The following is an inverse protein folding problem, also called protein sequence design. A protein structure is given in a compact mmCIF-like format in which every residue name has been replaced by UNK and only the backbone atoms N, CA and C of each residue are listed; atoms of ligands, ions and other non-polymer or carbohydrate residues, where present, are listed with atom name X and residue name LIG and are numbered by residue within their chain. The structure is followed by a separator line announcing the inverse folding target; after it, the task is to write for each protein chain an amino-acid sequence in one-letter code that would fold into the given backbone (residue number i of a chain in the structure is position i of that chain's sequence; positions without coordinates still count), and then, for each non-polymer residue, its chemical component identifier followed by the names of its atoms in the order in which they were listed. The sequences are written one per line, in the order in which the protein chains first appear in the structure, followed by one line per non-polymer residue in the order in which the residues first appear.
data_IF_590516132616
#
_entry.id   IF_590516132616
#
_cell.length_a   1.000
_cell.length_b   1.000
_cell.length_c   1.000
_cell.angle_alpha   90.00
_cell.angle_beta   90.00
_cell.angle_gamma   90.00
#
_symmetry.space_group_name_H-M   'P 1'
#
loop_
_entity.id
_entity.type
_entity.pdbx_description
1 polymer ?
#
# COMPACT_ATOMS: atom_id res chain seq x y z
N UNK A 1 20.06 -13.65 11.89
CA UNK A 1 19.09 -12.53 11.65
C UNK A 1 17.55 -12.60 12.02
N UNK A 2 17.10 -11.87 13.08
CA UNK A 2 15.99 -12.08 13.86
C UNK A 2 14.59 -11.71 13.03
N UNK A 3 13.99 -12.35 12.20
CA UNK A 3 12.99 -12.20 11.08
C UNK A 3 12.27 -11.24 11.32
N UNK A 4 11.73 -11.72 12.64
CA UNK A 4 10.28 -10.62 13.04
C UNK A 4 10.45 -9.11 13.44
N UNK A 5 11.93 -8.61 13.47
CA UNK A 5 12.31 -7.67 14.17
C UNK A 5 12.11 -6.60 12.31
N UNK A 6 12.40 -7.35 11.35
CA UNK A 6 12.82 -6.45 10.00
C UNK A 6 11.01 -6.46 9.21
N UNK A 7 10.19 -7.38 9.95
CA UNK A 7 9.10 -7.33 9.48
C UNK A 7 7.77 -6.12 10.01
N UNK A 8 8.32 -6.08 11.18
CA UNK A 8 7.55 -5.25 12.03
C UNK A 8 7.76 -3.79 11.45
N UNK A 9 9.43 -3.83 11.06
CA UNK A 9 9.93 -1.91 10.55
C UNK A 9 9.34 -2.05 9.25
N UNK A 10 9.04 -2.76 8.58
CA UNK A 10 8.50 -2.66 7.01
C UNK A 10 7.05 -2.38 7.50
N UNK A 11 6.42 -2.84 8.30
CA UNK A 11 4.74 -2.39 8.70
C UNK A 11 4.74 -0.84 8.86
N UNK A 12 6.20 -0.74 9.86
CA UNK A 12 5.77 1.12 10.37
C UNK A 12 5.97 2.11 8.81
N UNK A 13 6.56 1.32 8.07
CA UNK A 13 6.84 2.15 6.77
C UNK A 13 5.87 2.31 5.93
N UNK A 14 5.46 1.28 5.88
CA UNK A 14 3.80 1.41 5.25
C UNK A 14 2.88 2.35 5.98
N UNK A 15 2.73 2.55 6.88
CA UNK A 15 1.96 3.32 8.04
C UNK A 15 2.33 4.99 8.06
N UNK A 16 4.00 5.09 7.85
CA UNK A 16 4.55 6.50 7.73
C UNK A 16 4.18 7.12 6.67
N UNK A 17 3.77 6.88 5.77
CA UNK A 17 3.83 7.41 4.06
C UNK A 17 2.74 8.11 4.36
N UNK A 18 3.13 9.21 3.88
CA UNK A 18 2.35 10.54 3.48
C UNK A 18 1.61 10.16 1.83
N UNK A 19 0.31 9.33 1.88
CA UNK A 19 -0.22 8.91 0.44
C UNK A 19 -1.05 10.45 -0.50
N UNK A 20 -0.80 11.41 0.41
CA UNK A 20 -2.16 12.99 0.13
C UNK A 20 -1.31 13.47 -1.18
N UNK A 21 0.10 13.25 -1.04
CA UNK A 21 0.51 13.62 -2.34
C UNK A 21 0.88 13.01 -3.37
N UNK A 22 0.82 12.09 -3.77
CA UNK A 22 0.35 11.06 -4.88
C UNK A 22 -0.43 10.72 -5.32
N UNK A 23 -1.87 11.01 -4.34
CA UNK A 23 -3.62 10.84 -4.79
C UNK A 23 -3.53 12.33 -5.44
N UNK A 24 -3.24 13.14 -4.40
CA UNK A 24 -3.59 14.29 -5.13
C UNK A 24 -3.26 15.08 -6.33
N UNK A 25 -2.13 14.43 -6.75
CA UNK A 25 -0.76 14.40 -8.00
C UNK A 25 -1.71 13.58 -8.91
N UNK A 26 -2.31 12.41 -8.97
CA UNK A 26 -3.22 11.77 -9.92
C UNK A 26 -4.55 12.14 -9.90
N UNK A 27 -5.29 12.45 -8.89
CA UNK A 27 -6.43 13.35 -9.37
C UNK A 27 -6.65 14.51 -9.97
N UNK A 28 -5.37 15.50 -9.60
CA UNK A 28 -5.43 16.66 -10.87
C UNK A 28 -4.78 16.41 -11.96
N UNK A 29 -4.03 15.29 -12.33
CA UNK A 29 -3.85 14.75 -13.61
C UNK A 29 -4.82 13.45 -14.24
N UNK A 30 -5.83 13.69 -13.70
CA UNK A 30 -7.10 12.19 -14.14
C UNK A 30 -7.14 12.16 -15.44
N UNK A 31 -7.12 13.26 -16.54
CA UNK A 31 -7.13 13.30 -18.15
C UNK A 31 -6.06 13.08 -18.55
N UNK A 32 -4.76 12.84 -17.78
CA UNK A 32 -3.37 12.47 -18.62
C UNK A 32 -3.25 11.50 -18.28
N UNK A 33 -3.73 10.40 -17.14
CA UNK A 33 -3.28 9.22 -16.78
C UNK A 33 -4.64 8.18 -16.99
N UNK A 34 -4.89 7.57 -18.05
CA UNK A 34 -6.21 7.37 -18.13
C UNK A 34 -5.80 5.99 -17.56
N UNK A 35 -6.57 4.95 -17.06
CA UNK A 35 -6.89 3.51 -15.97
C UNK A 35 -5.60 3.87 -14.90
N UNK A 36 -5.50 5.07 -13.97
CA UNK A 36 -5.00 5.06 -12.54
C UNK A 36 -6.45 4.77 -11.42
N UNK A 37 -7.67 4.19 -11.55
CA UNK A 37 -8.62 4.00 -10.94
C UNK A 37 -8.18 3.12 -9.88
N UNK A 38 -7.68 1.99 -10.14
CA UNK A 38 -6.97 0.96 -9.65
C UNK A 38 -6.04 1.65 -8.36
N UNK A 39 -5.03 2.20 -9.12
CA UNK A 39 -4.11 3.15 -8.44
C UNK A 39 -4.23 4.18 -7.01
N UNK A 40 -5.48 4.65 -7.34
CA UNK A 40 -6.26 5.85 -6.83
C UNK A 40 -6.91 4.88 -5.69
N UNK A 41 -7.54 3.94 -5.41
CA UNK A 41 -8.49 2.65 -5.10
C UNK A 41 -6.97 2.44 -3.73
N UNK A 42 -6.18 2.13 -4.36
CA UNK A 42 -4.73 1.71 -3.39
C UNK A 42 -4.80 2.43 -2.62
N UNK A 43 -4.10 3.77 -3.28
CA UNK A 43 -3.49 4.88 -2.36
C UNK A 43 -4.45 5.04 -1.25
N UNK A 44 -6.04 5.50 -1.67
CA UNK A 44 -7.05 5.49 -0.97
C UNK A 44 -7.17 4.38 0.18
N UNK A 45 -7.41 3.56 0.04
CA UNK A 45 -6.91 2.64 1.06
C UNK A 45 -5.90 2.49 2.05
N UNK A 46 -4.76 2.63 1.34
CA UNK A 46 -3.45 3.11 2.03
C UNK A 46 -3.70 4.14 2.95
N UNK A 47 -3.86 5.31 2.88
CA UNK A 47 -3.94 6.43 3.15
C UNK A 47 -5.02 6.43 4.47
N UNK A 48 -6.16 5.34 4.32
CA UNK A 48 -6.97 5.04 5.38
C UNK A 48 -6.60 4.24 6.66
N UNK A 49 -5.75 3.51 6.10
CA UNK A 49 -4.70 2.60 7.19
C UNK A 49 -3.90 3.10 7.71
N UNK A 50 -3.17 4.20 6.84
CA UNK A 50 -1.90 5.04 7.66
C UNK A 50 -2.97 5.89 9.16
N UNK A 51 -3.58 6.68 8.11
CA UNK A 51 -4.40 7.88 9.51
C UNK A 51 -5.14 6.58 10.45
N UNK A 52 -5.92 5.59 10.26
CA UNK A 52 -6.50 4.73 11.21
C UNK A 52 -5.11 4.31 12.06
N UNK A 53 -4.43 3.64 12.00
CA UNK A 53 -2.86 3.24 12.58
C UNK A 53 -2.48 4.15 13.33
N UNK A 54 -2.20 5.03 12.83
CA UNK A 54 -1.36 6.53 13.93
C UNK A 54 -2.55 7.07 14.79
N UNK A 55 -3.34 6.76 14.60
CA UNK A 55 -4.58 7.52 15.67
C UNK A 55 -4.97 6.42 16.69
N UNK A 56 -5.27 4.91 16.33
CA UNK A 56 -6.00 4.09 16.76
C UNK A 56 -5.26 3.50 18.13
N UNK A 57 -4.29 3.90 18.14
CA UNK A 57 -3.51 3.03 19.12
C UNK A 57 -3.13 1.39 19.34
N UNK A 58 -3.74 1.21 18.07
CA UNK A 58 -3.72 -0.28 17.88
C UNK A 58 -2.22 -1.00 17.43
N UNK A 59 -1.76 -2.32 18.40
CA UNK A 59 -0.40 -2.81 18.36
C UNK A 59 -0.33 -3.87 17.40
N UNK A 60 -1.72 -4.51 16.54
CA UNK A 60 -1.57 -5.19 15.60
C UNK A 60 -2.01 -4.91 14.01
N UNK A 61 -1.10 -4.11 13.91
CA UNK A 61 -1.07 -2.72 12.72
C UNK A 61 -0.95 -4.19 11.67
N UNK A 62 0.07 -4.86 11.57
CA UNK A 62 -0.35 -6.33 10.04
C UNK A 62 -1.74 -6.46 9.41
N UNK A 63 -2.49 -7.03 11.01
CA UNK A 63 -3.81 -7.61 10.67
C UNK A 63 -4.60 -6.72 10.57
N UNK A 64 -4.36 -5.44 10.60
CA UNK A 64 -5.33 -4.36 10.03
C UNK A 64 -4.78 -4.03 8.53
N UNK A 65 -3.83 -3.25 8.25
CA UNK A 65 -3.32 -3.87 6.93
C UNK A 65 -3.88 -4.93 6.01
N UNK A 66 -3.61 -6.19 6.16
CA UNK A 66 -4.20 -7.21 5.40
C UNK A 66 -5.67 -7.08 5.36
N UNK A 67 -6.15 -7.12 6.27
CA UNK A 67 -7.67 -6.94 6.65
C UNK A 67 -8.15 -6.25 5.81
N UNK A 68 -7.78 -4.51 5.83
CA UNK A 68 -8.42 -3.78 4.91
C UNK A 68 -8.00 -4.43 3.44
N UNK A 69 -7.09 -4.36 3.37
CA UNK A 69 -6.22 -4.94 1.45
C UNK A 69 -7.64 -6.24 1.43
N UNK A 70 -7.85 -6.97 2.15
CA UNK A 70 -8.91 -8.11 1.80
C UNK A 70 -10.38 -6.94 1.13
N UNK A 71 -10.96 -6.75 1.93
CA UNK A 71 -12.04 -6.23 2.14
C UNK A 71 -12.29 -5.21 1.05
N UNK A 72 -11.22 -4.29 0.94
CA UNK A 72 -11.41 -3.64 -0.72
C UNK A 72 -11.46 -3.98 -1.68
N UNK A 73 -11.25 -5.18 -1.90
CA UNK A 73 -11.17 -5.93 -3.43
C UNK A 73 -10.42 -5.09 -4.47
N UNK A 74 -9.14 -4.41 -4.22
CA UNK A 74 -8.36 -3.66 -4.43
C UNK A 74 -7.17 -4.81 -5.23
N UNK A 75 -6.92 -4.70 -6.67
CA UNK A 75 -5.59 -5.13 -6.97
C UNK A 75 -4.36 -4.61 -6.79
N UNK A 76 -3.54 -5.21 -5.77
CA UNK A 76 -2.15 -4.48 -6.03
C UNK A 76 -1.70 -4.74 -6.86
N UNK A 77 -1.42 -6.25 -7.78
CA UNK A 77 -0.73 -6.02 -8.94
C UNK A 77 -1.26 -5.16 -9.85
N UNK A 78 -2.54 -4.97 -10.81
CA UNK A 78 -3.10 -4.10 -11.28
C UNK A 78 -2.07 -2.71 -11.09
N UNK A 79 -2.49 -2.23 -9.36
CA UNK A 79 -1.87 -1.12 -9.28
C UNK A 79 -0.71 -0.42 -9.70
N UNK A 80 0.13 -1.71 -9.35
CA UNK A 80 1.99 -1.82 -9.38
C UNK A 80 1.71 -1.65 -10.99
N UNK A 81 1.34 -2.29 -12.10
CA UNK A 81 1.51 -2.27 -13.22
C UNK A 81 1.12 -0.86 -14.04
N UNK A 82 0.14 -0.04 -12.84
CA UNK A 82 -0.49 1.42 -13.31
C UNK A 82 0.90 2.08 -13.24
N UNK A 83 1.52 1.90 -11.81
CA UNK A 83 2.37 2.89 -11.32
C UNK A 83 3.69 2.94 -12.28
N UNK A 84 3.78 1.80 -12.54
CA UNK A 84 5.04 1.23 -13.13
C UNK A 84 5.40 2.59 -14.41
N UNK A 85 4.38 2.88 -15.22
CA UNK A 85 4.06 3.97 -16.25
C UNK A 85 4.25 5.34 -15.44
N UNK A 86 4.01 5.67 -14.49
CA UNK A 86 3.76 6.60 -14.27
C UNK A 86 4.77 6.96 -13.08
N UNK A 87 6.08 5.96 -12.53
CA UNK A 87 6.87 5.76 -11.30
C UNK A 87 8.01 6.71 -11.00
N UNK A 88 8.10 7.48 -12.54
CA UNK A 88 9.12 8.56 -12.44
C UNK A 88 8.74 10.19 -12.16
N UNK A 89 7.65 10.37 -12.58
CA UNK A 89 5.97 11.74 -12.64
C UNK A 89 5.79 11.48 -11.12
N UNK A 90 5.18 10.60 -10.73
CA UNK A 90 4.29 10.63 -9.36
C UNK A 90 5.74 10.94 -8.02
N UNK A 91 5.10 12.03 -6.97
CA UNK A 91 5.40 11.83 -5.85
C UNK A 91 6.31 10.90 -4.95
N UNK A 92 6.94 10.72 -4.76
CA UNK A 92 7.65 9.47 -4.19
C UNK A 92 6.89 7.93 -5.05
N UNK A 93 7.14 8.34 -6.39
CA UNK A 93 6.58 6.86 -7.18
C UNK A 93 7.64 5.64 -6.67
N UNK A 94 8.64 5.28 -6.26
CA UNK A 94 9.38 3.83 -6.69
C UNK A 94 9.15 3.31 -4.67
N UNK A 95 9.42 4.67 -4.00
CA UNK A 95 8.77 4.30 -2.54
C UNK A 95 7.27 3.33 -2.68
N UNK A 96 7.14 3.86 -2.98
CA UNK A 96 5.33 3.38 -3.47
C UNK A 96 5.21 1.76 -4.42
N UNK A 97 6.12 1.98 -5.21
CA UNK A 97 6.36 0.28 -5.55
C UNK A 97 6.65 -0.04 -4.76
N UNK A 98 7.54 0.09 -4.16
CA UNK A 98 8.64 -1.02 -3.38
C UNK A 98 7.24 -1.17 -1.95
N UNK A 99 6.87 -0.26 -1.67
CA UNK A 99 5.59 -0.44 -0.67
C UNK A 99 4.65 -1.56 -1.22
N UNK A 100 3.74 -1.37 -2.43
CA UNK A 100 2.83 -2.46 -3.02
C UNK A 100 3.77 -3.64 -3.02
N UNK A 101 4.63 -3.69 -3.55
CA UNK A 101 5.64 -5.22 -3.80
C UNK A 101 5.62 -5.47 -2.31
N UNK A 102 5.71 -5.03 -1.31
CA UNK A 102 6.19 -5.73 0.06
C UNK A 102 4.94 -6.43 0.40
N UNK A 103 3.90 -5.64 0.37
CA UNK A 103 2.10 -5.84 0.60
C UNK A 103 2.13 -7.18 0.04
N UNK A 104 2.28 -7.44 -1.14
CA UNK A 104 2.18 -8.45 -2.15
C UNK A 104 2.81 -9.91 -0.80
N UNK A 105 4.29 -9.47 -1.05
CA UNK A 105 4.92 -10.53 0.02
C UNK A 105 4.33 -10.59 1.02
N UNK A 106 3.76 -10.16 1.97
CA UNK A 106 2.94 -10.24 3.43
C UNK A 106 1.57 -10.99 3.02
N UNK A 107 1.04 -10.79 1.90
CA UNK A 107 -0.17 -11.89 1.77
C UNK A 107 -0.12 -12.95 1.01
N UNK A 108 1.60 -13.35 0.35
CA UNK A 108 1.40 -14.31 0.05
C UNK A 108 2.03 -15.26 1.06
N UNK A 109 2.75 -14.48 2.28
CA UNK A 109 3.58 -15.10 3.62
C UNK A 109 2.37 -15.31 4.20
N UNK A 110 0.86 -14.86 4.54
CA UNK A 110 0.22 -14.64 5.68
C UNK A 110 -0.63 -16.31 5.18
N UNK A 111 -1.05 -16.17 3.55
CA UNK A 111 -1.71 -17.51 3.19
C UNK A 111 -1.08 -18.55 3.32
N UNK A 112 0.52 -18.68 3.17
CA UNK A 112 1.00 -19.89 3.48
C UNK A 112 1.39 -20.31 4.63
N UNK A 113 0.63 -19.54 5.82
CA UNK A 113 0.48 -19.87 7.37
C UNK A 113 -0.91 -20.43 7.75
N UNK A 114 -1.56 -19.97 6.71
CA UNK A 114 -2.95 -20.36 7.42
C UNK A 114 -3.54 -21.77 6.56
N UNK A 115 -3.08 -22.26 5.39
CA UNK A 115 -3.16 -23.65 5.17
C UNK A 115 -1.81 -24.98 5.65
N UNK A 116 -0.66 -24.37 6.26
CA UNK A 116 0.24 -25.01 6.76
C UNK A 116 0.23 -25.67 8.40
#
# INVERSE_FOLDING_TARGET
MNIKKDEQSQIESIIEINYSKPLSFIRENKNHFPKTEILLSVLETLQAISYYCKNSGTTNKEYIILKCLETSKTDIQKAIKELESLISIIPCGISLRNILETIIIYKKATFKKAIG
#
